data_IF_301860756348
#
_entry.id   IF_301860756348
#
_cell.length_a   1.000
_cell.length_b   1.000
_cell.length_c   1.000
_cell.angle_alpha   90.00
_cell.angle_beta   90.00
_cell.angle_gamma   90.00
#
_symmetry.space_group_name_H-M   'P 1'
#
loop_
_entity.id
_entity.type
_entity.pdbx_description
1 polymer ?
#
# COMPACT_ATOMS: atom_id res chain seq x y z
N UNK A 1 -0.53 -17.35 -4.31
CA UNK A 1 -0.75 -18.04 -3.22
C UNK A 1 -0.64 -17.38 -2.07
N UNK A 2 -1.79 -16.98 -0.96
CA UNK A 2 -2.14 -16.20 -0.11
C UNK A 2 -2.46 -17.19 1.27
N UNK A 3 -1.33 -16.47 2.25
CA UNK A 3 -1.33 -17.15 3.41
C UNK A 3 -2.14 -16.18 4.25
N UNK A 4 -3.11 -16.00 4.96
CA UNK A 4 -4.11 -15.59 5.86
C UNK A 4 -3.41 -15.10 7.34
N UNK A 5 -3.22 -14.49 7.98
CA UNK A 5 -3.30 -13.96 9.53
C UNK A 5 -3.78 -15.04 10.28
N UNK A 6 -4.77 -15.64 9.96
CA UNK A 6 -5.34 -17.01 10.76
C UNK A 6 -4.56 -17.98 10.53
N UNK A 7 -3.83 -18.11 9.17
CA UNK A 7 -3.18 -18.86 9.46
C UNK A 7 -1.94 -19.05 9.92
N UNK A 8 -1.13 -18.32 9.79
CA UNK A 8 0.24 -17.52 10.23
C UNK A 8 -0.23 -17.73 11.73
N UNK A 9 -1.42 -17.35 12.58
CA UNK A 9 -1.27 -17.78 13.72
C UNK A 9 -1.60 -19.30 14.42
N UNK A 10 -2.40 -19.78 13.32
CA UNK A 10 -2.41 -21.59 13.90
C UNK A 10 -0.94 -22.32 13.73
N UNK A 11 0.12 -21.17 12.97
CA UNK A 11 1.55 -22.50 13.09
C UNK A 11 2.58 -21.66 13.49
N UNK A 12 2.64 -20.71 14.51
CA UNK A 12 3.07 -20.12 15.64
C UNK A 12 4.09 -18.71 14.69
N UNK A 13 3.87 -18.81 13.42
CA UNK A 13 4.52 -17.90 12.38
C UNK A 13 3.83 -16.01 12.46
N UNK A 14 4.92 -15.55 13.11
CA UNK A 14 4.30 -14.07 12.84
C UNK A 14 4.73 -13.15 11.38
N UNK A 15 3.57 -12.47 11.28
CA UNK A 15 3.53 -11.55 9.67
C UNK A 15 4.32 -10.90 9.58
N UNK A 16 4.63 -10.36 8.65
CA UNK A 16 5.07 -9.03 8.36
C UNK A 16 4.13 -8.76 7.50
N UNK A 17 3.61 -7.33 7.42
CA UNK A 17 2.62 -6.80 6.60
C UNK A 17 3.19 -5.69 5.81
N UNK A 18 2.93 -5.89 4.34
CA UNK A 18 3.10 -4.77 3.72
C UNK A 18 1.61 -4.02 3.26
N UNK A 19 2.31 -2.29 3.51
CA UNK A 19 0.95 -1.70 3.14
C UNK A 19 0.81 -1.03 1.82
N UNK A 20 1.82 -1.16 1.26
CA UNK A 20 1.62 -0.56 -0.33
C UNK A 20 2.44 -1.20 -1.13
N UNK A 21 2.28 -2.20 -2.10
CA UNK A 21 2.92 -2.91 -3.13
C UNK A 21 2.05 -2.51 -4.69
N UNK A 22 2.55 -1.44 -5.03
CA UNK A 22 2.31 -0.92 -6.46
C UNK A 22 0.71 -0.87 -6.97
N UNK A 23 -0.36 -1.46 -5.81
CA UNK A 23 -1.45 -1.58 -6.13
C UNK A 23 -2.69 -0.30 -5.96
N UNK A 24 -2.26 0.68 -6.27
CA UNK A 24 -3.21 2.16 -6.46
C UNK A 24 -4.54 1.76 -6.73
N UNK A 25 -5.44 2.33 -6.00
CA UNK A 25 -7.29 2.02 -6.98
C UNK A 25 -7.41 3.10 -7.71
N UNK A 26 -8.02 2.76 -8.82
CA UNK A 26 -8.51 2.95 -10.25
C UNK A 26 -8.45 4.82 -9.93
N UNK A 27 -9.64 5.11 -8.76
CA UNK A 27 -10.13 6.01 -8.86
C UNK A 27 -9.19 7.50 -8.16
N UNK A 28 -7.96 7.27 -7.56
CA UNK A 28 -7.26 7.96 -6.73
C UNK A 28 -6.16 8.10 -8.16
N UNK A 29 -5.65 7.37 -9.33
CA UNK A 29 -5.14 7.83 -10.23
C UNK A 29 -5.65 8.25 -11.19
N UNK A 30 -7.01 8.41 -11.10
CA UNK A 30 -7.85 9.14 -12.21
C UNK A 30 -8.14 10.66 -11.75
N UNK A 31 -8.51 10.76 -10.77
CA UNK A 31 -9.07 11.92 -9.81
C UNK A 31 -7.37 12.84 -9.85
N UNK A 32 -6.64 12.44 -9.25
CA UNK A 32 -5.01 12.90 -8.48
C UNK A 32 -4.14 12.67 -9.24
N UNK A 33 -3.84 11.66 -10.41
CA UNK A 33 -2.90 11.69 -10.89
C UNK A 33 -1.96 10.26 -9.88
N UNK A 34 -2.74 9.67 -9.18
CA UNK A 34 -1.96 8.98 -7.74
C UNK A 34 -0.94 9.83 -6.97
N UNK A 35 0.37 9.04 -6.78
CA UNK A 35 1.10 9.86 -6.41
C UNK A 35 1.96 11.22 -6.21
N UNK A 36 1.25 11.77 -7.57
CA UNK A 36 1.97 13.06 -7.90
C UNK A 36 1.15 13.66 -7.16
N UNK A 37 -0.28 13.69 -6.62
CA UNK A 37 -1.26 14.61 -5.84
C UNK A 37 -0.75 14.69 -4.01
N UNK A 38 -0.70 15.64 -3.75
CA UNK A 38 -0.25 15.54 -2.15
C UNK A 38 -1.20 15.46 -1.29
N UNK A 39 -2.85 15.62 -1.80
CA UNK A 39 -3.77 15.11 -1.23
C UNK A 39 -3.57 13.31 -0.35
N UNK A 40 -2.75 12.59 -1.60
CA UNK A 40 -2.66 11.03 -1.19
C UNK A 40 -2.09 11.26 0.14
N UNK A 41 -1.54 12.13 0.31
CA UNK A 41 -0.80 12.23 1.86
C UNK A 41 -1.56 11.56 3.08
N UNK A 42 -3.17 12.47 2.99
CA UNK A 42 -3.69 12.66 3.85
C UNK A 42 -4.50 10.98 3.60
N UNK A 43 -4.95 10.85 2.31
CA UNK A 43 -5.77 9.47 1.78
C UNK A 43 -4.85 8.14 2.82
N UNK A 44 -3.32 8.10 2.56
CA UNK A 44 -2.53 7.19 2.89
C UNK A 44 -2.60 6.70 4.55
N UNK A 45 -2.16 8.09 5.37
CA UNK A 45 -2.23 8.61 6.41
C UNK A 45 -3.81 7.83 7.11
N UNK A 46 -5.10 8.21 6.47
CA UNK A 46 -6.02 7.23 6.79
C UNK A 46 -6.43 6.53 6.54
N UNK A 47 -5.78 5.23 5.70
CA UNK A 47 -5.46 3.94 5.50
C UNK A 47 -4.88 3.34 6.46
N UNK A 48 -3.89 3.75 6.51
CA UNK A 48 -2.86 3.27 8.21
C UNK A 48 -3.47 3.37 9.17
N UNK A 49 -3.98 4.59 9.67
CA UNK A 49 -4.77 4.78 10.80
C UNK A 49 -6.20 3.47 10.93
N UNK A 50 -6.73 3.63 9.59
CA UNK A 50 -7.38 2.05 9.55
C UNK A 50 -7.30 1.09 9.72
N UNK A 51 -5.96 0.50 9.31
CA UNK A 51 -5.47 -1.08 9.37
C UNK A 51 -5.05 -1.30 10.38
N UNK A 52 -4.28 -0.12 11.45
CA UNK A 52 -3.44 -0.29 12.66
C UNK A 52 -4.97 -0.57 13.56
N UNK A 53 -5.74 0.45 13.44
CA UNK A 53 -6.90 0.04 14.76
C UNK A 53 -6.99 -0.93 14.23
N UNK A 54 -7.76 -1.62 13.09
CA UNK A 54 -8.07 -3.17 12.71
C UNK A 54 -7.31 -4.28 13.13
N UNK A 55 -6.18 -4.44 13.03
CA UNK A 55 -5.30 -5.45 13.22
C UNK A 55 -3.99 -5.31 13.69
N UNK A 56 -3.89 -4.55 14.59
CA UNK A 56 -3.23 -4.04 16.24
C UNK A 56 -2.48 -5.21 16.81
N UNK A 57 -3.43 -6.21 16.97
CA UNK A 57 -4.03 -7.20 17.84
C UNK A 57 -3.29 -8.24 16.95
N UNK A 58 -3.02 -8.17 16.05
CA UNK A 58 -2.29 -9.35 14.77
C UNK A 58 -0.97 -9.31 14.51
N UNK A 59 -0.82 -8.15 14.26
CA UNK A 59 0.19 -7.78 13.16
C UNK A 59 0.97 -6.71 14.42
N UNK A 60 2.55 -7.12 14.36
CA UNK A 60 3.90 -6.66 14.77
C UNK A 60 4.36 -5.60 14.03
N UNK A 61 4.53 -6.39 12.88
CA UNK A 61 5.28 -5.99 11.78
C UNK A 61 4.65 -5.07 10.33
N UNK A 62 5.28 -4.24 10.44
CA UNK A 62 4.72 -3.28 9.21
C UNK A 62 5.77 -2.86 8.49
N UNK A 63 5.40 -3.04 6.96
CA UNK A 63 6.21 -2.62 6.08
C UNK A 63 5.52 -1.09 5.00
N UNK A 64 6.08 -0.12 4.90
CA UNK A 64 4.99 1.05 4.48
C UNK A 64 5.17 1.00 3.21
N UNK A 65 6.02 1.35 2.65
CA UNK A 65 6.30 0.99 1.35
C UNK A 65 7.12 -0.90 0.63
N UNK A 66 6.73 -1.40 -0.19
CA UNK A 66 7.74 -2.42 -0.55
C UNK A 66 8.40 -1.73 -1.96
N UNK A 67 9.81 -1.82 -2.34
CA UNK A 67 10.57 -1.60 -3.04
C UNK A 67 9.99 -0.35 -3.67
N UNK A 68 10.20 0.72 -3.06
CA UNK A 68 9.55 2.39 -3.02
C UNK A 68 10.52 2.90 -3.97
N UNK A 69 11.74 2.27 -4.44
CA UNK A 69 12.55 3.23 -5.84
C UNK A 69 12.31 2.25 -7.34
N UNK A 70 11.60 1.41 -7.13
CA UNK A 70 11.05 1.18 -8.57
C UNK A 70 9.98 2.08 -8.91
N UNK A 71 9.09 2.55 -7.95
CA UNK A 71 8.49 4.32 -8.43
C UNK A 71 9.31 5.20 -9.04
N UNK A 72 10.44 4.90 -9.06
CA UNK A 72 11.28 6.32 -9.82
C UNK A 72 12.23 5.56 -10.79
N UNK A 73 12.49 4.28 -11.26
CA UNK A 73 13.16 3.66 -12.22
C UNK A 73 12.45 2.72 -12.99
N UNK A 74 11.18 2.19 -12.69
CA UNK A 74 10.01 1.53 -13.63
C UNK A 74 9.36 2.88 -14.32
N UNK A 75 8.82 2.13 -15.40
CA UNK A 75 7.61 2.71 -16.19
C UNK A 75 6.42 3.20 -15.15
N UNK A 76 6.54 4.83 -14.83
CA UNK A 76 5.42 5.75 -14.65
C UNK A 76 4.10 4.85 -14.08
N UNK A 77 3.96 4.25 -14.65
CA UNK A 77 2.22 2.77 -14.91
C UNK A 77 2.32 2.17 -13.39
N UNK A 78 3.51 1.43 -13.11
CA UNK A 78 3.74 0.48 -12.33
C UNK A 78 3.41 1.31 -10.94
N UNK A 79 4.07 2.60 -11.14
CA UNK A 79 3.47 3.67 -10.06
C UNK A 79 2.05 4.26 -9.75
N UNK A 80 1.49 4.44 -10.60
CA UNK A 80 -0.40 5.24 -10.59
C UNK A 80 0.07 6.36 -11.30
N UNK A 81 1.06 6.59 -12.39
CA UNK A 81 0.94 7.95 -13.05
C UNK A 81 0.05 7.29 -14.52
N UNK A 82 -0.70 8.00 -14.91
CA UNK A 82 -0.98 8.11 -16.11
C UNK A 82 -0.54 9.15 -17.39
N UNK A 83 0.43 8.68 -18.61
CA UNK A 83 0.68 9.95 -18.77
C UNK A 83 -0.20 10.47 -20.10
N UNK A 84 -1.38 11.01 -19.73
CA UNK A 84 -2.30 11.90 -20.24
C UNK A 84 -2.96 12.56 -19.69
N UNK A 85 -2.59 14.35 -19.02
CA UNK A 85 -3.25 15.04 -18.68
C UNK A 85 -2.15 15.97 -19.17
N UNK A 86 -1.73 16.22 -20.61
CA UNK A 86 -1.37 16.90 -21.14
C UNK A 86 -0.69 17.01 -22.37
#
# INVERSE_FOLDING_TARGET
MTVSLPDCKAHGIEPMVTISHYEMPYHLVERYNGWESRELIGFYERYCHTIFERYHDKVKLWLTFNEINCATYGVRLNAGYWPHQG
#
